data_IF_262290719522
#
_entry.id   IF_262290719522
#
_cell.length_a   1.000
_cell.length_b   1.000
_cell.length_c   1.000
_cell.angle_alpha   90.00
_cell.angle_beta   90.00
_cell.angle_gamma   90.00
#
_symmetry.space_group_name_H-M   'P 1'
#
loop_
_entity.id
_entity.type
_entity.pdbx_description
1 polymer ?
#
# COMPACT_ATOMS: atom_id res chain seq x y z
N UNK A 1 9.10 16.81 -13.40
CA UNK A 1 8.34 15.32 -11.49
C UNK A 1 8.21 14.33 -11.75
N UNK A 2 7.07 14.12 -12.64
CA UNK A 2 6.00 12.50 -12.66
C UNK A 2 6.91 12.09 -13.47
N UNK A 3 7.89 12.37 -14.62
CA UNK A 3 8.84 11.50 -15.05
C UNK A 3 9.85 10.55 -14.40
N UNK A 4 10.49 11.58 -13.39
CA UNK A 4 12.10 10.71 -12.97
C UNK A 4 10.65 10.07 -11.60
N UNK A 5 9.83 10.55 -10.80
CA UNK A 5 9.04 9.43 -9.60
C UNK A 5 8.92 8.45 -10.34
N UNK A 6 8.14 8.54 -11.49
CA UNK A 6 7.83 7.36 -11.84
C UNK A 6 9.00 6.07 -12.69
N UNK A 7 10.52 6.59 -12.89
CA UNK A 7 11.96 5.95 -13.40
C UNK A 7 11.64 5.06 -12.01
N UNK A 8 11.96 5.99 -11.12
CA UNK A 8 12.54 5.57 -9.74
C UNK A 8 11.92 4.28 -9.21
N UNK A 9 10.25 4.65 -9.20
CA UNK A 9 9.03 3.55 -8.99
C UNK A 9 9.66 2.46 -9.77
N UNK A 10 9.50 2.19 -10.78
CA UNK A 10 9.50 1.06 -12.03
C UNK A 10 11.06 0.46 -11.52
N UNK A 11 12.41 1.46 -11.45
CA UNK A 11 13.49 1.09 -11.92
C UNK A 11 14.01 -0.11 -10.17
N UNK A 12 13.01 0.29 -9.67
CA UNK A 12 13.57 0.01 -8.17
C UNK A 12 11.70 -1.19 -7.00
N UNK A 13 10.88 -1.11 -8.09
CA UNK A 13 9.51 -1.70 -8.24
C UNK A 13 9.38 -2.77 -6.87
N UNK A 14 10.05 -3.96 -7.56
CA UNK A 14 10.21 -5.19 -6.62
C UNK A 14 10.42 -4.78 -5.24
N UNK A 15 11.62 -4.09 -5.14
CA UNK A 15 12.38 -3.58 -4.00
C UNK A 15 11.10 -2.95 -3.22
N UNK A 16 10.57 -1.71 -3.23
CA UNK A 16 9.67 -0.86 -2.98
C UNK A 16 8.45 -1.69 -2.64
N UNK A 17 8.18 -2.65 -3.36
CA UNK A 17 6.81 -3.78 -3.37
C UNK A 17 7.15 -4.31 -2.00
N UNK A 18 7.99 -5.30 -2.29
CA UNK A 18 8.99 -6.15 -0.86
C UNK A 18 9.16 -5.49 0.39
N UNK A 19 9.36 -4.39 0.25
CA UNK A 19 9.77 -3.24 1.58
C UNK A 19 8.04 -3.29 2.20
N UNK A 20 6.83 -2.72 1.86
CA UNK A 20 6.32 -2.39 2.02
C UNK A 20 4.92 -3.88 2.02
N UNK A 21 5.73 -4.56 1.53
CA UNK A 21 4.50 -6.72 1.65
C UNK A 21 5.00 -7.08 3.05
N UNK A 22 6.37 -6.85 3.32
CA UNK A 22 6.72 -7.48 4.65
C UNK A 22 6.10 -6.66 5.68
N UNK A 23 5.59 -5.96 5.76
CA UNK A 23 4.56 -4.90 7.31
C UNK A 23 3.56 -5.51 6.68
N UNK A 24 2.86 -4.83 6.01
CA UNK A 24 1.56 -4.89 5.44
C UNK A 24 0.75 -6.28 5.28
N UNK A 25 1.56 -7.13 4.48
CA UNK A 25 0.83 -8.57 4.25
C UNK A 25 0.50 -9.66 5.71
N UNK A 26 1.68 -9.67 6.44
CA UNK A 26 1.30 -10.37 7.74
C UNK A 26 0.30 -9.57 8.36
N UNK A 27 -0.07 -8.38 8.78
CA UNK A 27 -1.25 -7.83 9.43
C UNK A 27 -2.62 -7.94 8.50
N UNK A 28 -2.93 -7.88 7.34
CA UNK A 28 -3.76 -7.86 6.93
C UNK A 28 -4.38 -9.78 6.76
N UNK A 29 -3.24 -10.28 6.83
CA UNK A 29 -3.30 -12.16 6.60
C UNK A 29 -3.92 -12.61 7.92
N UNK A 30 -2.96 -11.81 9.18
CA UNK A 30 -3.90 -12.07 10.29
C UNK A 30 -5.35 -11.50 10.57
N UNK A 31 -5.68 -10.24 10.18
CA UNK A 31 -6.87 -9.36 10.10
C UNK A 31 -7.86 -10.76 9.35
N UNK A 32 -7.51 -11.51 8.37
CA UNK A 32 -8.54 -12.16 7.61
C UNK A 32 -8.35 -13.70 7.61
N UNK A 33 -7.50 -13.94 8.95
CA UNK A 33 -7.74 -15.52 9.22
C UNK A 33 -8.77 -15.19 10.37
N UNK A 34 -8.48 -14.23 11.28
CA UNK A 34 -9.41 -13.82 12.19
C UNK A 34 -10.85 -13.64 11.55
N UNK A 35 -11.18 -13.05 10.71
CA UNK A 35 -12.21 -12.84 10.22
C UNK A 35 -12.51 -13.61 8.85
N UNK A 36 -12.02 -15.08 8.87
CA UNK A 36 -12.05 -16.02 7.83
C UNK A 36 -13.71 -15.88 7.18
N UNK A 37 -14.69 -16.08 7.94
CA UNK A 37 -15.95 -16.17 7.37
C UNK A 37 -16.51 -15.02 6.44
N UNK A 38 -16.18 -13.86 7.23
CA UNK A 38 -16.35 -12.51 6.82
C UNK A 38 -15.64 -12.11 5.28
N UNK A 39 -14.13 -12.90 5.43
CA UNK A 39 -13.49 -12.92 3.89
C UNK A 39 -14.26 -13.72 2.87
N UNK A 40 -14.86 -15.01 3.29
CA UNK A 40 -15.93 -15.52 2.40
C UNK A 40 -17.05 -15.20 2.06
N UNK A 41 -17.12 -14.22 2.74
CA UNK A 41 -19.05 -13.40 2.36
C UNK A 41 -18.70 -12.38 1.72
N UNK A 42 -17.55 -11.80 1.32
CA UNK A 42 -16.91 -10.34 1.40
C UNK A 42 -17.95 -9.58 0.05
N UNK A 43 -18.07 -10.54 -0.78
CA UNK A 43 -18.91 -10.13 -1.72
C UNK A 43 -20.51 -9.60 -1.93
N UNK A 44 -21.21 -10.57 -0.76
CA UNK A 44 -22.34 -10.70 -0.28
C UNK A 44 -22.66 -9.66 1.00
N UNK A 45 -21.59 -8.98 1.38
CA UNK A 45 -21.60 -7.70 2.13
C UNK A 45 -23.07 -6.68 2.28
N UNK A 46 -23.02 -5.80 1.09
CA UNK A 46 -24.15 -5.21 0.89
C UNK A 46 -25.61 -5.70 0.52
N UNK A 47 -25.62 -7.31 0.61
CA UNK A 47 -26.91 -8.08 0.57
C UNK A 47 -27.08 -8.16 2.51
N UNK A 48 -26.08 -8.73 2.44
CA UNK A 48 -26.05 -9.24 4.24
C UNK A 48 -26.64 -7.54 5.06
N UNK A 49 -25.80 -6.79 4.86
CA UNK A 49 -26.59 -5.10 5.65
C UNK A 49 -27.99 -5.32 5.82
N UNK A 50 -28.59 -5.56 4.58
CA UNK A 50 -29.89 -5.34 4.59
C UNK A 50 -30.94 -6.79 4.82
N UNK A 51 -30.56 -7.76 5.39
CA UNK A 51 -31.25 -9.18 6.03
C UNK A 51 -31.75 -8.32 7.25
N UNK A 52 -32.90 -9.14 7.62
CA UNK A 52 -33.86 -8.80 9.11
C UNK A 52 -33.13 -9.04 9.80
N UNK A 53 -33.43 -8.85 11.17
CA UNK A 53 -32.50 -8.92 12.46
C UNK A 53 -32.75 -10.20 12.69
N UNK A 54 -31.61 -11.32 13.09
CA UNK A 54 -31.25 -12.61 13.75
C UNK A 54 -31.59 -13.72 11.91
N UNK A 55 -31.30 -13.10 10.61
CA UNK A 55 -30.49 -13.67 9.24
C UNK A 55 -29.54 -13.73 9.08
N UNK A 56 -28.34 -14.94 9.30
CA UNK A 56 -26.96 -15.14 9.01
C UNK A 56 -27.21 -15.71 7.48
N UNK A 57 -25.84 -15.92 6.78
CA UNK A 57 -25.08 -16.32 5.48
C UNK A 57 -23.72 -16.77 6.20
N UNK A 58 -23.70 -18.11 5.73
CA UNK A 58 -22.32 -18.76 5.91
C UNK A 58 -22.42 -18.27 7.57
N UNK A 59 -22.81 -18.39 8.26
CA UNK A 59 -22.30 -18.44 10.04
C UNK A 59 -22.54 -16.62 10.05
N UNK A 60 -22.35 -15.91 8.94
CA UNK A 60 -22.57 -13.98 9.65
C UNK A 60 -22.99 -13.40 9.23
N UNK A 61 -23.45 -12.53 10.31
CA UNK A 61 -25.31 -11.98 10.47
C UNK A 61 -24.27 -10.39 10.47
N UNK A 62 -25.14 -9.28 10.78
CA UNK A 62 -25.24 -7.74 10.55
C UNK A 62 -24.08 -7.62 12.26
N UNK A 63 -24.30 -8.28 13.34
CA UNK A 63 -23.21 -8.05 14.54
C UNK A 63 -21.90 -8.48 14.03
N UNK A 64 -21.67 -9.58 13.15
CA UNK A 64 -20.07 -9.60 13.12
C UNK A 64 -19.52 -9.22 12.44
N UNK A 65 -20.43 -8.70 11.45
CA UNK A 65 -19.89 -7.55 10.40
C UNK A 65 -19.46 -6.31 10.85
N UNK A 66 -20.41 -5.94 11.90
CA UNK A 66 -20.21 -4.65 12.41
C UNK A 66 -18.87 -4.51 13.33
N UNK A 67 -18.88 -5.69 13.88
CA UNK A 67 -17.70 -6.05 14.81
C UNK A 67 -16.31 -5.88 14.07
N UNK A 68 -16.05 -6.98 13.02
CA UNK A 68 -15.33 -7.07 12.02
C UNK A 68 -15.11 -5.47 11.41
N UNK A 69 -15.52 -5.17 10.74
CA UNK A 69 -15.46 -3.18 10.93
C UNK A 69 -14.84 -2.54 11.63
N UNK A 70 -15.40 -2.91 12.94
CA UNK A 70 -14.50 -1.88 14.08
C UNK A 70 -12.74 -2.68 14.30
N UNK A 71 -13.06 -3.99 14.18
CA UNK A 71 -12.08 -4.14 14.58
C UNK A 71 -10.38 -3.84 13.50
N UNK A 72 -11.78 -3.59 12.27
CA UNK A 72 -10.59 -3.13 10.72
C UNK A 72 -9.47 -1.90 11.21
N UNK A 73 -10.19 -0.91 12.01
CA UNK A 73 -10.00 0.13 12.73
C UNK A 73 -8.70 0.36 12.95
N UNK A 74 -8.23 -0.90 13.77
CA UNK A 74 -6.65 -1.08 14.23
C UNK A 74 -5.86 -1.43 13.16
N UNK A 75 -6.29 -2.56 12.34
CA UNK A 75 -5.10 -2.66 11.11
C UNK A 75 -4.77 -1.15 10.03
N UNK A 76 -6.07 -0.55 10.42
CA UNK A 76 -5.66 1.09 9.68
C UNK A 76 -4.95 2.19 10.72
N UNK A 77 -4.92 2.04 12.22
CA UNK A 77 -3.79 2.35 12.94
C UNK A 77 -2.66 1.84 12.98
N UNK A 78 -2.29 0.73 12.67
CA UNK A 78 -1.22 -0.13 12.48
C UNK A 78 -0.28 0.32 11.50
N UNK A 79 -1.59 0.65 10.38
CA UNK A 79 -0.41 1.23 9.05
C UNK A 79 -0.13 2.19 9.13
N UNK A 80 -0.93 3.15 10.04
CA UNK A 80 -0.58 4.78 9.55
C UNK A 80 0.58 4.77 10.71
N UNK A 81 0.70 4.13 11.83
CA UNK A 81 1.88 3.71 12.91
C UNK A 81 3.38 3.34 12.16
N UNK A 82 3.12 2.49 10.32
CA UNK A 82 3.81 2.10 10.23
C UNK A 82 4.90 2.92 8.77
N UNK A 83 3.88 3.80 8.50
CA UNK A 83 4.10 4.85 7.66
C UNK A 83 5.52 5.59 8.08
N UNK A 84 5.90 6.19 9.26
CA UNK A 84 7.21 6.25 8.77
C UNK A 84 8.45 6.22 8.93
N UNK A 85 8.00 4.66 9.19
CA UNK A 85 9.11 3.40 8.65
C UNK A 85 9.01 2.90 7.42
N UNK A 86 8.18 3.27 6.90
CA UNK A 86 8.03 2.83 5.10
C UNK A 86 8.50 4.14 4.51
N UNK A 87 8.36 5.13 4.80
CA UNK A 87 9.06 6.37 4.08
C UNK A 87 10.58 6.40 4.48
N UNK A 88 10.96 6.05 6.01
CA UNK A 88 12.46 5.97 6.37
C UNK A 88 13.27 5.44 4.61
N UNK A 89 12.69 3.74 5.14
CA UNK A 89 12.85 3.11 4.01
C UNK A 89 12.78 3.30 2.62
N UNK A 90 12.09 3.87 1.97
CA UNK A 90 11.88 4.26 0.52
C UNK A 90 12.82 5.87 0.55
N UNK A 91 13.00 6.49 1.13
CA UNK A 91 14.17 7.24 1.28
C UNK A 91 15.65 6.39 0.97
N UNK A 92 15.84 5.10 2.35
CA UNK A 92 17.18 4.51 1.69
C UNK A 92 17.35 4.14 0.45
N UNK A 93 16.21 2.97 -0.17
CA UNK A 93 15.86 2.74 -1.49
C UNK A 93 16.52 4.04 -2.12
N UNK A 94 15.73 4.68 -2.18
CA UNK A 94 16.15 6.37 -2.77
C UNK A 94 17.40 6.78 -3.05
N UNK A 95 17.95 6.65 -2.28
CA UNK A 95 19.57 7.26 -2.31
C UNK A 95 20.78 6.18 -2.48
N UNK A 96 20.32 5.07 -2.15
CA UNK A 96 21.44 4.09 -2.87
C UNK A 96 20.98 3.95 -4.22
N UNK A 97 20.03 3.73 -5.04
CA UNK A 97 19.76 3.78 -5.94
C UNK A 97 20.29 5.36 -7.12
N UNK A 98 20.54 6.65 -6.08
CA UNK A 98 20.76 7.62 -6.54
C UNK A 98 22.26 7.21 -6.64
N UNK A 99 23.09 7.12 -5.81
CA UNK A 99 24.47 6.44 -5.76
C UNK A 99 24.81 5.76 -6.71
N UNK A 100 23.71 4.38 -7.51
CA UNK A 100 24.19 3.80 -8.38
C UNK A 100 24.38 2.62 -8.01
N UNK A 101 24.05 2.15 -6.51
CA UNK A 101 24.29 1.15 -6.20
C UNK A 101 22.71 -0.37 -6.19
N UNK A 102 22.50 -1.26 -6.02
CA UNK A 102 21.53 -1.90 -5.74
C UNK A 102 20.83 -2.15 -3.92
N UNK A 103 19.34 -1.46 -4.38
CA UNK A 103 19.02 -1.72 -3.35
C UNK A 103 18.12 -2.76 -2.34
N UNK A 104 18.50 -3.47 -1.76
CA UNK A 104 18.12 -4.30 -0.86
C UNK A 104 17.21 -3.91 -0.18
N UNK A 105 16.35 -4.91 0.02
CA UNK A 105 15.13 -4.96 1.39
C UNK A 105 15.24 -4.51 2.90
N UNK A 106 16.38 -5.68 2.66
CA UNK A 106 16.90 -5.54 4.43
C UNK A 106 17.74 -4.35 4.52
N UNK A 107 18.69 -3.69 3.96
CA UNK A 107 19.27 -2.93 3.81
C UNK A 107 18.61 -1.63 4.42
N UNK A 108 17.15 -1.30 3.48
CA UNK A 108 16.36 -0.48 3.64
C UNK A 108 15.88 -0.47 5.07
N UNK A 109 15.34 -1.10 5.80
CA UNK A 109 15.23 -1.03 7.46
C UNK A 109 16.81 -0.56 8.09
N UNK A 110 18.01 -1.47 8.36
CA UNK A 110 19.01 -1.51 9.00
C UNK A 110 19.59 0.05 9.39
N UNK A 111 19.50 1.29 8.63
CA UNK A 111 20.13 2.24 8.91
C UNK A 111 19.00 3.47 8.74
N UNK A 112 18.00 3.20 9.76
CA UNK A 112 17.44 4.33 10.23
C UNK A 112 18.32 5.36 11.64
N UNK A 113 18.98 6.57 10.83
CA UNK A 113 18.57 7.60 11.25
C UNK A 113 18.68 8.36 10.20
N UNK A 114 17.28 8.92 10.46
CA UNK A 114 16.98 10.18 9.49
C UNK A 114 18.23 11.65 9.70
N UNK A 115 19.04 11.85 8.63
CA UNK A 115 20.03 13.36 8.50
C UNK A 115 19.32 13.37 7.52
N UNK A 116 18.36 14.77 8.08
CA UNK A 116 17.58 15.23 7.46
C UNK A 116 18.42 15.75 5.78
N UNK A 117 17.28 14.82 4.79
CA UNK A 117 17.63 15.55 3.84
C UNK A 117 18.78 17.31 3.62
N UNK A 118 19.76 17.36 3.12
CA UNK A 118 20.35 18.67 3.09
C UNK A 118 19.93 19.23 1.77
N UNK A 119 20.32 20.35 2.09
CA UNK A 119 19.56 21.83 1.40
C UNK A 119 18.69 20.83 0.01
N UNK A 120 18.85 20.05 -0.77
CA UNK A 120 18.89 20.25 -1.89
C UNK A 120 16.90 19.93 -2.30
N UNK A 121 16.19 20.04 -1.00
CA UNK A 121 14.87 20.04 -1.02
C UNK A 121 14.12 21.59 -0.81
N UNK A 122 15.49 22.62 -1.57
CA UNK A 122 14.39 24.08 -1.38
C UNK A 122 14.43 24.84 -2.83
N UNK A 123 14.65 23.79 -3.77
CA UNK A 123 14.52 24.80 -5.12
C UNK A 123 12.72 24.34 -6.06
N UNK A 124 12.43 22.99 -5.57
CA UNK A 124 10.92 23.24 -6.05
C UNK A 124 9.87 24.27 -5.37
N UNK A 125 8.57 24.55 -6.63
CA UNK A 125 7.73 25.31 -5.70
C UNK A 125 6.86 24.55 -5.09
N UNK A 126 6.17 25.28 -4.09
CA UNK A 126 5.03 24.20 -3.15
C UNK A 126 3.98 23.56 -4.12
N UNK A 127 3.81 24.36 -5.54
CA UNK A 127 2.64 23.57 -6.37
C UNK A 127 3.28 22.47 -7.20
N UNK A 128 4.43 22.28 -7.47
CA UNK A 128 5.13 21.27 -7.93
C UNK A 128 5.08 19.87 -7.35
N UNK A 129 5.69 20.51 -5.72
CA UNK A 129 5.91 19.16 -4.73
C UNK A 129 4.22 18.77 -4.73
N UNK A 130 3.02 19.68 -4.67
CA UNK A 130 1.82 19.26 -4.49
C UNK A 130 1.25 18.25 -5.70
N UNK A 131 1.13 18.82 -6.93
CA UNK A 131 1.61 18.18 -8.31
C UNK A 131 2.16 16.74 -8.06
N UNK A 132 2.79 16.80 -7.81
CA UNK A 132 3.82 15.78 -7.96
C UNK A 132 3.43 14.40 -6.91
N UNK A 133 2.96 14.95 -5.46
CA UNK A 133 1.64 14.16 -4.52
C UNK A 133 1.10 13.59 -4.83
N UNK A 134 -0.07 14.75 -5.45
CA UNK A 134 -1.15 14.72 -6.20
C UNK A 134 -1.32 13.38 -7.51
N UNK A 135 -0.50 13.22 -7.94
CA UNK A 135 -0.43 12.33 -9.33
C UNK A 135 0.58 11.19 -8.90
N UNK A 136 1.42 10.93 -7.61
CA UNK A 136 1.72 9.72 -7.07
C UNK A 136 0.73 9.09 -6.35
N UNK A 137 -0.30 10.50 -5.88
CA UNK A 137 -1.47 9.77 -5.24
C UNK A 137 -2.62 9.05 -6.27
N UNK A 138 -2.54 9.62 -6.91
CA UNK A 138 -4.06 9.47 -8.14
C UNK A 138 -3.19 7.64 -8.28
N UNK A 139 -1.98 7.60 -8.87
CA UNK A 139 -1.58 6.47 -9.40
C UNK A 139 -1.60 5.54 -8.79
N UNK A 140 -1.36 5.54 -7.26
CA UNK A 140 -1.44 4.71 -6.22
C UNK A 140 -3.04 4.24 -6.38
N UNK A 141 -3.59 5.24 -6.39
CA UNK A 141 -5.06 4.79 -5.67
C UNK A 141 -5.28 4.00 -7.40
N UNK A 142 -5.18 4.39 -8.54
CA UNK A 142 -5.40 3.39 -9.54
C UNK A 142 -4.90 2.02 -9.90
N UNK A 143 -3.43 1.97 -9.38
CA UNK A 143 -2.86 0.62 -9.17
C UNK A 143 -3.56 0.01 -8.49
N UNK A 144 -3.45 0.38 -6.88
CA UNK A 144 -4.39 -0.38 -6.19
C UNK A 144 -5.52 -0.87 -6.15
N UNK A 145 -6.81 0.01 -6.94
CA UNK A 145 -7.70 -0.38 -7.56
C UNK A 145 -7.63 -1.90 -8.44
N UNK A 146 -7.07 -1.51 -9.77
CA UNK A 146 -6.72 -2.58 -10.35
C UNK A 146 -6.15 -3.69 -10.02
N UNK A 147 -5.29 -3.81 -9.40
CA UNK A 147 -4.45 -4.62 -8.13
C UNK A 147 -5.49 -5.69 -7.33
N UNK A 148 -7.08 -4.95 -6.72
CA UNK A 148 -7.98 -5.42 -5.92
C UNK A 148 -8.58 -6.33 -6.71
N UNK A 149 -8.93 -5.22 -8.35
CA UNK A 149 -10.03 -5.76 -8.63
C UNK A 149 -9.40 -7.24 -9.51
N UNK A 150 -8.34 -7.17 -10.02
CA UNK A 150 -7.54 -8.49 -10.58
C UNK A 150 -7.64 -9.44 -9.45
N UNK A 151 -7.67 -9.14 -7.75
CA UNK A 151 -7.27 -10.46 -6.96
C UNK A 151 -8.72 -10.58 -6.28
N UNK A 152 -10.01 -10.13 -6.89
CA UNK A 152 -11.06 -10.79 -6.64
C UNK A 152 -11.99 -11.52 -7.63
N UNK A 153 -11.44 -11.31 -8.67
CA UNK A 153 -11.54 -12.10 -10.13
C UNK A 153 -10.40 -13.13 -10.37
N UNK A 154 -10.10 -13.74 -9.16
CA UNK A 154 -9.05 -14.10 -8.84
C UNK A 154 -9.58 -15.10 -7.62
N UNK A 155 -9.99 -14.47 -6.84
CA UNK A 155 -10.73 -15.09 -6.20
C UNK A 155 -12.68 -15.80 -6.29
N UNK A 156 -12.92 -15.68 -7.34
CA UNK A 156 -14.16 -16.34 -8.05
C UNK A 156 -13.82 -17.41 -8.67
N UNK A 157 -12.48 -17.68 -9.30
CA UNK A 157 -12.11 -18.33 -10.03
C UNK A 157 -11.33 -19.44 -8.77
N UNK A 158 -11.24 -19.36 -7.98
CA UNK A 158 -10.32 -20.03 -7.23
C UNK A 158 -10.85 -21.36 -6.39
N UNK A 159 -10.18 -22.32 -5.52
CA UNK A 159 -10.60 -23.30 -4.83
C UNK A 159 -11.59 -22.72 -3.75
N UNK A 160 -12.71 -23.25 -3.46
CA UNK A 160 -13.67 -22.77 -2.01
C UNK A 160 -12.76 -22.37 -1.16
N UNK A 161 -11.87 -24.03 -0.97
CA UNK A 161 -11.31 -23.41 0.59
C UNK A 161 -10.34 -22.44 0.68
N UNK A 162 -10.28 -21.94 -0.02
CA UNK A 162 -8.82 -20.55 -0.42
C UNK A 162 -9.33 -19.87 -0.77
N UNK A 163 -10.76 -19.17 -0.83
CA UNK A 163 -11.36 -18.07 -1.47
C UNK A 163 -11.00 -16.79 -0.26
N UNK A 164 -11.24 -17.24 0.77
CA UNK A 164 -10.95 -15.87 2.12
C UNK A 164 -9.30 -15.67 1.92
N UNK A 165 -8.92 -16.76 1.73
CA UNK A 165 -7.38 -15.89 1.49
C UNK A 165 -7.23 -15.05 0.34
N UNK A 166 -7.40 -15.45 -1.01
CA UNK A 166 -7.29 -14.75 -1.87
C UNK A 166 -7.72 -13.36 -1.88
N UNK A 167 -9.01 -13.25 -1.09
CA UNK A 167 -9.84 -12.21 -0.93
C UNK A 167 -8.88 -11.34 0.15
N UNK A 168 -8.86 -11.94 1.36
CA UNK A 168 -8.05 -11.17 2.25
C UNK A 168 -6.50 -10.41 1.54
N UNK A 169 -5.70 -11.66 0.83
CA UNK A 169 -4.77 -11.00 0.19
C UNK A 169 -4.41 -10.02 -0.38
N UNK A 170 -5.86 -9.50 -1.67
CA UNK A 170 -6.23 -8.66 -2.82
C UNK A 170 -5.97 -7.70 -1.84
N UNK A 171 -6.27 -7.79 -0.96
CA UNK A 171 -6.01 -6.25 -0.55
C UNK A 171 -4.64 -5.89 0.20
N UNK A 172 -3.94 -6.56 0.72
CA UNK A 172 -2.69 -6.41 1.32
C UNK A 172 -1.78 -5.76 -0.22
N UNK A 173 -1.72 -6.83 -1.17
CA UNK A 173 -1.09 -6.89 -2.48
C UNK A 173 -1.61 -5.46 -3.05
N UNK A 174 -2.58 -5.11 -3.10
CA UNK A 174 -2.74 -3.81 -3.60
C UNK A 174 -2.57 -2.80 -3.21
N UNK A 175 -2.36 -2.58 -1.87
CA UNK A 175 -1.70 -1.39 -1.18
C UNK A 175 -0.12 -1.92 -1.26
N UNK A 176 0.42 -3.06 -1.10
CA UNK A 176 1.40 -3.24 -1.44
C UNK A 176 2.03 -2.83 -2.77
N UNK A 177 1.38 -3.09 -3.83
CA UNK A 177 1.67 -2.61 -5.23
C UNK A 177 1.56 -0.70 -5.40
N UNK A 178 0.72 -0.25 -4.56
CA UNK A 178 0.00 1.31 -4.74
C UNK A 178 1.04 1.80 -3.67
N UNK A 179 1.15 0.99 -2.52
CA UNK A 179 2.53 2.29 -1.70
C UNK A 179 3.49 2.98 -2.58
N UNK A 180 4.44 2.43 -3.03
CA UNK A 180 5.49 2.88 -3.72
C UNK A 180 5.62 4.31 -4.20
N UNK A 181 3.99 4.56 -5.47
CA UNK A 181 3.91 5.54 -6.10
C UNK A 181 4.08 6.50 -5.24
N UNK A 182 2.65 6.67 -3.96
CA UNK A 182 2.95 7.54 -2.87
C UNK A 182 4.36 7.79 -2.06
N UNK A 183 4.75 7.05 -1.86
CA UNK A 183 6.06 6.91 -0.68
C UNK A 183 7.08 7.95 -1.48
N UNK A 184 7.29 6.96 -3.23
CA UNK A 184 8.35 7.63 -3.62
C UNK A 184 8.05 9.09 -3.85
N UNK A 185 6.98 9.69 -4.55
CA UNK A 185 5.92 10.87 -4.47
C UNK A 185 6.51 11.95 -3.09
N UNK A 186 6.80 11.47 -2.28
CA UNK A 186 6.81 12.13 -1.14
C UNK A 186 8.13 12.29 -0.72
N UNK A 187 9.14 11.13 -1.17
CA UNK A 187 10.57 11.57 -0.63
C UNK A 187 11.49 11.82 -1.74
N UNK A 188 10.98 11.36 -3.09
CA UNK A 188 11.87 11.86 -4.71
C UNK A 188 12.27 13.38 -4.22
N UNK A 189 13.94 13.77 -4.52
CA UNK A 189 13.92 15.26 -4.70
C UNK A 189 13.41 15.80 -6.00
N UNK A 190 13.72 17.05 -6.04
CA UNK A 190 12.78 18.06 -7.13
C UNK A 190 14.00 17.91 -8.60
N UNK A 191 13.80 17.50 -9.61
CA UNK A 191 14.52 17.67 -10.56
C UNK A 191 15.26 19.14 -10.59
N UNK A 192 16.59 19.26 -10.76
CA UNK A 192 17.57 20.55 -10.91
C UNK A 192 17.07 21.32 -11.88
N UNK A 193 16.89 22.81 -12.10
CA UNK A 193 16.25 23.43 -12.66
C UNK A 193 17.29 22.82 -14.12
N UNK A 194 16.75 23.21 -15.42
CA UNK A 194 17.66 22.34 -16.67
C UNK A 194 18.45 24.09 -16.73
N UNK A 195 20.04 24.18 -16.61
CA UNK A 195 20.41 25.18 -16.93
C UNK A 195 20.42 25.16 -18.94
N UNK A 196 19.40 25.82 -18.85
CA UNK A 196 19.36 26.47 -20.62
C UNK A 196 21.18 27.10 -21.29
N UNK A 197 21.87 26.22 -21.47
CA UNK A 197 23.03 27.13 -22.08
C UNK A 197 22.54 26.99 -23.49
#
# INVERSE_FOLDING_TARGET
MLNNTLRIVFRNFSTLFLVVAVLLVPVHLAYTFIYKDVAQVEELHPYIENLPRGRQVQGVGRAVLAEARRRFVWVIVAEALLLPLLVGATRRVVAVDAAGGLPGVIDAYRHLPAKRAGPAHRTASPAARLAALASGVVLAVVIGWLVQTIGLLGAEVGPDGARWLIAGMSRAIALAAAAPFALVALVAPAPAPVSST
#
